data_IF_719082398583
#
_entry.id   IF_719082398583
#
_cell.length_a   1.000
_cell.length_b   1.000
_cell.length_c   1.000
_cell.angle_alpha   90.00
_cell.angle_beta   90.00
_cell.angle_gamma   90.00
#
_symmetry.space_group_name_H-M   'P 1'
#
loop_
_entity.id
_entity.type
_entity.pdbx_description
1 polymer ?
#
# COMPACT_ATOMS: atom_id res chain seq x y z
N UNK A 1 2.12 21.67 13.57
CA UNK A 1 1.98 19.99 13.88
C UNK A 1 2.78 19.36 14.62
N UNK A 2 2.48 18.53 15.96
CA UNK A 2 4.32 17.88 16.78
C UNK A 2 3.64 16.29 16.17
N UNK A 3 4.77 16.27 16.39
CA UNK A 3 5.57 14.52 16.05
C UNK A 3 4.79 13.38 16.39
N UNK A 4 4.11 13.51 17.62
CA UNK A 4 3.16 12.87 18.43
C UNK A 4 1.90 13.16 18.53
N UNK A 5 1.29 13.73 17.75
CA UNK A 5 -0.09 13.98 16.91
C UNK A 5 0.10 13.56 15.80
N UNK A 6 0.98 13.60 14.48
CA UNK A 6 1.30 13.07 13.30
C UNK A 6 1.24 11.28 13.78
N UNK A 7 2.28 11.12 14.77
CA UNK A 7 2.26 9.63 14.38
C UNK A 7 0.70 9.07 15.65
N UNK A 8 0.09 9.66 16.37
CA UNK A 8 -1.30 9.19 17.07
C UNK A 8 -2.27 9.70 15.46
N UNK A 9 -1.90 10.36 14.86
CA UNK A 9 -3.02 10.08 13.61
C UNK A 9 -2.84 8.99 12.32
N UNK A 10 -1.37 8.32 12.30
CA UNK A 10 -0.93 7.41 11.24
C UNK A 10 -1.53 6.91 12.18
N UNK A 11 -0.97 5.80 13.36
CA UNK A 11 -1.78 4.95 13.76
C UNK A 11 -3.47 4.89 14.49
N UNK A 12 -4.11 5.72 14.52
CA UNK A 12 -5.53 5.88 14.35
C UNK A 12 -6.12 5.40 12.86
N UNK A 13 -5.33 5.81 11.58
CA UNK A 13 -5.88 5.39 10.26
C UNK A 13 -5.27 3.85 10.13
N UNK A 14 -4.29 3.38 10.63
CA UNK A 14 -3.67 2.18 10.80
C UNK A 14 -4.72 0.62 11.07
N UNK A 15 -5.14 1.81 12.75
CA UNK A 15 -6.13 0.69 13.28
C UNK A 15 -7.49 0.09 12.93
N UNK A 16 -7.74 1.70 12.25
CA UNK A 16 -9.34 1.25 11.20
C UNK A 16 -9.50 0.16 10.12
N UNK A 17 -8.34 -0.35 9.99
CA UNK A 17 -8.27 -1.10 8.81
C UNK A 17 -7.44 -2.42 9.06
N UNK A 18 -6.16 -2.18 9.73
CA UNK A 18 -5.38 -3.38 10.07
C UNK A 18 -4.91 -3.56 11.86
N UNK A 19 -4.34 -4.70 12.19
CA UNK A 19 -4.23 -4.96 13.44
C UNK A 19 -3.07 -4.88 14.06
N UNK A 20 -2.81 -3.73 14.97
CA UNK A 20 -1.25 -3.61 14.88
C UNK A 20 -0.62 -4.98 16.11
N UNK A 21 0.82 -5.39 15.64
CA UNK A 21 1.33 -6.17 16.31
C UNK A 21 2.05 -5.58 18.01
N UNK A 22 1.76 -6.29 18.95
CA UNK A 22 2.69 -5.78 20.10
C UNK A 22 4.14 -6.00 19.81
N UNK A 23 4.16 -5.00 20.56
CA UNK A 23 6.18 -4.80 20.33
C UNK A 23 6.90 -6.20 21.17
N UNK A 24 7.84 -6.92 20.36
CA UNK A 24 8.17 -7.83 20.80
C UNK A 24 10.22 -7.09 20.99
N UNK A 25 10.97 -8.40 20.92
CA UNK A 25 12.67 -8.28 20.61
C UNK A 25 12.93 -7.67 19.41
N UNK A 26 12.79 -8.14 18.22
CA UNK A 26 12.48 -7.68 17.27
C UNK A 26 12.54 -6.26 16.72
N UNK A 27 11.53 -5.55 17.69
CA UNK A 27 10.38 -4.43 17.47
C UNK A 27 11.88 -3.07 18.62
N UNK A 28 12.18 -4.18 19.66
CA UNK A 28 13.16 -3.19 20.07
C UNK A 28 14.73 -2.83 19.81
N UNK A 29 14.83 -4.57 18.97
CA UNK A 29 16.00 -4.03 18.62
C UNK A 29 16.26 -3.08 17.25
N UNK A 30 15.31 -2.87 16.29
CA UNK A 30 14.80 -1.79 15.79
C UNK A 30 15.30 -0.58 15.92
N UNK A 31 14.47 -0.57 16.79
CA UNK A 31 14.46 1.25 17.97
C UNK A 31 15.92 1.65 18.19
N UNK A 32 16.73 0.71 18.62
CA UNK A 32 18.10 0.47 19.36
C UNK A 32 19.12 0.47 18.11
N UNK A 33 19.00 0.01 16.94
CA UNK A 33 19.82 0.14 16.16
C UNK A 33 19.69 1.90 15.55
N UNK A 34 18.68 2.75 15.59
CA UNK A 34 18.33 4.05 15.37
C UNK A 34 19.68 4.62 15.86
N UNK A 35 20.33 6.00 15.16
CA UNK A 35 21.02 7.15 15.49
C UNK A 35 20.12 7.42 17.61
N UNK A 36 21.49 7.82 17.76
CA UNK A 36 20.95 8.57 19.53
C UNK A 36 20.67 10.12 19.34
N UNK A 37 20.77 10.74 17.36
CA UNK A 37 20.63 11.89 17.35
C UNK A 37 19.03 12.02 16.83
N UNK A 38 18.61 10.81 16.26
CA UNK A 38 17.03 10.74 16.17
C UNK A 38 16.23 10.12 17.20
N UNK A 39 15.45 11.55 18.03
CA UNK A 39 15.01 11.96 18.66
C UNK A 39 13.41 10.94 18.49
N UNK A 40 12.93 11.57 17.50
CA UNK A 40 11.32 11.26 17.40
C UNK A 40 11.68 10.21 16.40
N UNK A 41 11.03 9.11 16.93
CA UNK A 41 11.28 8.19 16.39
C UNK A 41 10.43 7.03 16.52
N UNK A 42 9.46 6.59 15.80
CA UNK A 42 8.50 5.72 16.20
C UNK A 42 8.62 4.25 15.09
N UNK A 43 8.29 2.62 15.31
CA UNK A 43 7.68 1.54 14.81
C UNK A 43 6.21 1.40 15.18
N UNK A 44 6.20 1.00 13.92
CA UNK A 44 4.77 0.14 14.02
C UNK A 44 4.52 -0.60 12.88
N UNK A 45 4.55 -1.69 13.59
CA UNK A 45 4.12 -3.01 13.02
C UNK A 45 2.83 -3.36 13.01
N UNK A 46 2.10 -3.90 11.38
CA UNK A 46 0.69 -4.00 11.84
C UNK A 46 0.22 -5.20 10.50
N UNK A 47 -1.02 -5.77 10.62
CA UNK A 47 -1.02 -7.06 9.76
C UNK A 47 -2.62 -6.93 9.16
N UNK A 48 -2.95 -7.43 8.13
CA UNK A 48 -4.70 -7.23 7.28
C UNK A 48 -4.55 -8.94 8.39
N UNK A 49 -5.35 -8.72 9.24
CA UNK A 49 -6.27 -9.98 9.93
C UNK A 49 -7.10 -10.68 8.11
N UNK A 50 -6.22 -11.46 8.35
CA UNK A 50 -6.92 -12.60 7.18
C UNK A 50 -7.03 -13.81 7.83
N UNK A 51 -8.01 -14.68 6.94
CA UNK A 51 -8.23 -15.97 8.07
C UNK A 51 -6.75 -16.96 7.56
N UNK A 52 -6.28 -16.68 6.82
CA UNK A 52 -4.53 -17.45 6.71
C UNK A 52 -3.92 -17.84 7.52
N UNK A 53 -3.55 -19.21 7.87
CA UNK A 53 -2.25 -19.35 8.78
C UNK A 53 -1.31 -18.21 9.61
N UNK A 54 -0.43 -17.49 8.77
CA UNK A 54 0.55 -16.38 8.91
C UNK A 54 -0.30 -15.43 8.68
N UNK A 55 0.16 -14.08 9.70
CA UNK A 55 -0.04 -12.78 9.16
C UNK A 55 1.06 -12.33 8.68
N UNK A 56 0.51 -11.44 7.47
CA UNK A 56 2.01 -10.63 6.31
C UNK A 56 2.45 -9.31 6.86
N UNK A 57 3.23 -9.59 8.00
CA UNK A 57 3.66 -7.87 8.66
C UNK A 57 3.98 -7.44 7.83
N UNK A 58 3.44 -6.07 7.92
CA UNK A 58 4.48 -4.63 7.35
C UNK A 58 4.60 -4.14 8.29
N UNK A 59 6.32 -3.19 8.30
CA UNK A 59 6.63 -2.41 8.60
C UNK A 59 6.58 -0.76 8.34
N UNK A 60 6.32 0.12 9.30
CA UNK A 60 6.61 1.26 9.10
C UNK A 60 6.89 2.27 10.47
N UNK A 61 8.16 2.68 9.55
CA UNK A 61 9.15 3.86 10.40
C UNK A 61 8.63 5.04 10.36
N UNK A 62 8.58 5.35 11.43
CA UNK A 62 8.05 7.15 11.35
C UNK A 62 8.89 7.63 12.25
N UNK A 63 9.66 9.26 11.55
CA UNK A 63 10.68 9.83 12.19
C UNK A 63 10.06 11.37 11.78
N UNK A 64 10.53 11.96 13.02
CA UNK A 64 10.48 13.31 12.87
C UNK A 64 11.85 14.14 13.04
N UNK A 65 12.66 14.95 12.32
CA UNK A 65 13.72 15.55 11.93
C UNK A 65 13.45 17.21 11.49
N UNK A 66 14.12 18.04 12.30
CA UNK A 66 14.37 19.07 12.02
C UNK A 66 15.67 19.63 11.31
N UNK A 67 16.25 19.03 10.47
CA UNK A 67 17.28 19.31 10.04
C UNK A 67 17.40 17.96 8.60
N UNK A 68 17.69 18.80 7.24
CA UNK A 68 18.44 17.61 6.25
C UNK A 68 19.66 17.33 6.75
N UNK A 69 20.49 18.00 7.73
CA UNK A 69 21.80 16.83 8.12
C UNK A 69 21.40 15.53 8.61
N UNK A 70 20.24 15.15 9.02
CA UNK A 70 19.62 13.30 9.65
C UNK A 70 19.04 12.95 9.00
N UNK A 71 18.77 12.97 7.72
CA UNK A 71 18.17 12.04 6.26
C UNK A 71 19.37 11.16 6.07
N UNK A 72 20.27 11.43 6.54
CA UNK A 72 21.62 10.10 6.13
C UNK A 72 21.08 9.17 7.74
N UNK A 73 21.00 9.91 8.69
CA UNK A 73 20.63 8.89 10.06
C UNK A 73 19.21 8.01 9.51
N UNK A 74 18.75 8.99 9.29
CA UNK A 74 17.25 8.28 9.05
C UNK A 74 17.07 6.91 7.74
N UNK A 75 18.17 7.36 6.85
CA UNK A 75 17.70 6.72 5.51
C UNK A 75 18.54 5.18 6.48
N UNK A 76 19.53 5.36 6.88
CA UNK A 76 20.59 4.43 7.87
C UNK A 76 19.62 3.41 8.69
N UNK A 77 18.75 4.18 9.40
CA UNK A 77 17.72 3.62 10.31
C UNK A 77 16.96 2.56 9.49
N UNK A 78 16.56 3.01 8.31
CA UNK A 78 15.71 2.39 7.56
C UNK A 78 16.41 1.18 6.66
N UNK A 79 18.13 1.14 6.29
CA UNK A 79 18.25 0.42 5.93
C UNK A 79 18.87 -0.72 6.89
N UNK A 80 18.93 -0.74 8.38
CA UNK A 80 19.69 -1.38 9.46
C UNK A 80 18.31 -2.14 9.62
N UNK A 81 16.94 -1.62 9.91
CA UNK A 81 15.79 -2.03 10.12
C UNK A 81 15.40 -3.56 9.09
N UNK A 82 15.59 -2.77 7.64
CA UNK A 82 14.91 -3.69 6.54
C UNK A 82 16.47 -5.07 7.10
N UNK A 83 17.46 -5.49 6.74
CA UNK A 83 18.23 -6.20 7.66
C UNK A 83 17.59 -6.70 8.60
N UNK A 84 17.38 -6.91 9.55
CA UNK A 84 16.57 -7.43 10.82
C UNK A 84 14.89 -8.07 10.56
N UNK A 85 14.76 -7.46 9.25
CA UNK A 85 13.22 -8.61 8.59
C UNK A 85 13.70 -10.07 7.87
N UNK A 86 13.08 -10.57 8.24
CA UNK A 86 13.08 -11.75 7.08
C UNK A 86 12.23 -11.69 6.23
N UNK A 87 12.44 -12.58 4.77
CA UNK A 87 11.82 -12.63 3.43
C UNK A 87 10.10 -13.52 4.10
N UNK A 88 9.09 -12.61 3.18
CA UNK A 88 8.98 -11.51 2.64
C UNK A 88 9.21 -10.36 3.42
N UNK A 89 9.40 -9.97 4.63
CA UNK A 89 9.01 -8.57 5.21
C UNK A 89 9.41 -7.77 4.75
N UNK A 90 10.66 -7.75 4.00
CA UNK A 90 11.57 -6.95 3.81
C UNK A 90 11.12 -6.38 2.49
N UNK A 91 9.95 -6.71 1.58
CA UNK A 91 9.39 -5.76 0.53
C UNK A 91 8.52 -4.83 1.45
N UNK A 92 7.76 -5.23 2.52
CA UNK A 92 6.73 -4.45 3.29
C UNK A 92 7.09 -3.25 4.52
N UNK A 93 8.60 -3.06 4.08
CA UNK A 93 9.39 -2.04 5.10
C UNK A 93 8.68 -0.56 4.13
N UNK A 94 8.33 0.68 5.25
CA UNK A 94 7.88 2.03 4.68
C UNK A 94 8.55 2.80 5.79
N UNK A 95 8.67 4.31 5.33
CA UNK A 95 9.40 5.21 5.80
C UNK A 95 8.67 6.31 5.86
N UNK A 96 7.92 6.92 6.88
CA UNK A 96 7.32 7.99 6.80
C UNK A 96 7.68 8.82 7.59
N UNK A 97 8.40 10.56 7.10
CA UNK A 97 9.42 11.37 7.98
C UNK A 97 8.29 12.74 7.81
N UNK A 98 8.76 13.46 8.73
CA UNK A 98 8.04 14.68 9.26
C UNK A 98 9.49 15.65 9.71
N UNK A 99 8.60 16.91 9.36
CA UNK A 99 9.97 18.28 9.15
C UNK A 99 8.88 18.79 10.89
N UNK A 100 10.09 18.52 12.15
CA UNK A 100 9.49 18.98 13.12
C UNK A 100 9.10 20.62 13.52
N UNK A 101 10.27 21.26 12.86
CA UNK A 101 10.10 22.69 12.94
C UNK A 101 10.08 23.21 11.84
N UNK A 102 10.29 25.26 11.78
CA UNK A 102 9.85 25.85 10.83
C UNK A 102 10.91 25.95 9.40
N UNK A 103 11.85 24.94 9.20
CA UNK A 103 12.54 24.68 8.45
C UNK A 103 11.56 23.71 7.86
N UNK A 104 10.96 23.74 6.82
CA UNK A 104 10.05 22.91 5.81
C UNK A 104 11.10 22.54 4.72
N UNK A 105 11.06 21.35 4.53
CA UNK A 105 11.86 21.25 3.39
C UNK A 105 11.08 21.71 2.06
N UNK A 106 11.79 22.28 0.62
CA UNK A 106 10.75 22.18 -0.31
C UNK A 106 10.74 21.35 -0.93
N UNK A 107 9.62 21.44 -1.37
CA UNK A 107 8.48 20.45 -2.29
C UNK A 107 10.13 19.13 -3.30
N UNK A 108 10.51 20.09 -4.26
CA UNK A 108 11.31 19.44 -4.70
C UNK A 108 12.28 18.17 -4.04
N UNK A 109 12.55 18.97 -2.69
CA UNK A 109 13.49 17.64 -1.88
C UNK A 109 12.68 16.49 -1.00
N UNK A 110 11.18 16.71 -0.75
CA UNK A 110 10.34 15.85 -0.84
C UNK A 110 10.23 15.16 -1.75
N UNK A 111 9.88 15.45 -2.80
CA UNK A 111 9.96 14.53 -3.92
C UNK A 111 10.79 13.54 -4.64
N UNK A 112 12.36 14.36 -4.29
CA UNK A 112 13.42 13.60 -4.73
C UNK A 112 14.02 12.70 -3.81
N UNK A 113 13.75 13.11 -2.10
CA UNK A 113 13.69 11.59 -0.96
C UNK A 113 12.73 10.48 -1.65
N UNK A 114 11.55 10.80 -1.57
CA UNK A 114 10.24 9.91 -2.24
C UNK A 114 10.65 8.97 -3.47
N UNK A 115 10.86 9.58 -4.63
CA UNK A 115 11.50 9.08 -5.74
C UNK A 115 12.83 8.15 -5.67
N UNK A 116 13.44 8.37 -4.43
CA UNK A 116 14.34 7.24 -4.61
C UNK A 116 14.37 5.83 -4.23
N UNK A 117 14.31 4.80 -4.55
CA UNK A 117 14.17 3.47 -4.44
C UNK A 117 14.60 2.55 -3.69
N UNK A 118 15.92 3.51 -2.95
CA UNK A 118 17.15 2.80 -1.66
C UNK A 118 16.53 2.20 -0.61
N UNK A 119 16.68 1.14 -0.19
CA UNK A 119 15.91 0.71 0.82
C UNK A 119 14.74 0.12 0.88
N UNK A 120 13.52 1.19 1.21
CA UNK A 120 11.99 0.68 1.00
C UNK A 120 11.52 2.26 0.71
N UNK A 121 10.05 2.33 0.53
CA UNK A 121 9.18 2.92 0.01
C UNK A 121 9.32 4.40 0.74
N UNK A 122 9.22 5.54 0.68
CA UNK A 122 9.05 6.53 1.38
C UNK A 122 8.18 7.51 0.71
N UNK A 123 7.42 8.21 2.19
CA UNK A 123 6.96 9.26 2.18
C UNK A 123 7.28 11.19 3.14
N UNK A 124 7.28 11.64 2.65
CA UNK A 124 7.39 12.99 3.36
C UNK A 124 6.21 13.90 3.84
N UNK A 125 6.47 13.85 4.87
CA UNK A 125 5.51 15.22 4.87
C UNK A 125 5.98 16.78 4.20
N UNK A 126 4.83 17.29 3.12
CA UNK A 126 5.85 18.08 1.96
C UNK A 126 4.97 19.37 2.88
N UNK A 127 5.39 20.27 2.21
CA UNK A 127 5.26 21.65 2.72
C UNK A 127 3.63 21.80 2.78
N UNK A 128 3.39 22.64 3.98
CA UNK A 128 1.96 22.99 4.45
C UNK A 128 0.81 21.90 3.79
N UNK A 129 1.03 20.65 4.07
CA UNK A 129 0.47 19.35 3.60
C UNK A 129 -0.34 19.02 4.81
N UNK A 130 -1.41 18.92 5.10
CA UNK A 130 -2.13 17.97 6.44
C UNK A 130 -1.90 16.82 6.55
N UNK A 131 -1.94 16.30 7.22
CA UNK A 131 -1.67 14.91 8.00
C UNK A 131 -2.47 13.88 7.37
N UNK A 132 -3.90 14.81 6.83
CA UNK A 132 -5.07 13.65 6.17
C UNK A 132 -4.83 13.88 4.58
N UNK A 133 -4.32 14.79 3.95
CA UNK A 133 -3.67 14.32 3.09
C UNK A 133 -2.87 13.56 2.26
N UNK A 134 -1.40 13.69 3.25
CA UNK A 134 -0.07 13.00 3.55
C UNK A 134 -0.76 11.26 3.90
N UNK A 135 -1.76 10.99 4.53
CA UNK A 135 -2.20 9.71 4.18
C UNK A 135 -2.98 9.43 3.18
N UNK A 136 -4.26 10.30 2.62
CA UNK A 136 -4.58 9.81 1.41
C UNK A 136 -3.41 9.20 0.20
N UNK A 137 -2.35 9.72 0.32
CA UNK A 137 -1.50 9.33 -1.08
C UNK A 137 -0.70 7.86 -0.32
N UNK A 138 -0.90 8.10 0.76
CA UNK A 138 0.10 6.75 1.22
C UNK A 138 -0.78 5.26 0.90
N UNK A 139 -0.41 4.31 1.26
CA UNK A 139 -0.85 2.78 1.29
C UNK A 139 -1.77 2.30 2.73
N UNK A 140 -1.51 3.00 3.65
CA UNK A 140 -2.55 3.78 4.79
C UNK A 140 -4.06 4.36 4.95
N UNK A 141 -3.92 4.58 3.73
CA UNK A 141 -5.67 5.71 3.55
C UNK A 141 -6.17 4.90 3.46
N UNK A 142 -7.52 5.33 4.07
CA UNK A 142 -8.78 4.94 4.19
C UNK A 142 -9.47 5.18 2.41
N UNK A 143 -9.33 3.34 1.94
CA UNK A 143 -9.99 3.05 0.79
C UNK A 143 -11.41 3.36 1.51
N UNK A 144 -12.27 4.12 1.14
CA UNK A 144 -13.69 3.95 1.04
C UNK A 144 -14.12 2.47 0.24
N UNK A 145 -14.06 1.80 0.96
CA UNK A 145 -14.93 0.85 0.57
C UNK A 145 -16.22 1.18 -0.56
N UNK A 146 -15.78 0.94 -2.00
CA UNK A 146 -16.75 0.57 -2.63
C UNK A 146 -17.66 -0.08 -1.64
N UNK A 147 -19.06 0.62 -0.97
CA UNK A 147 -19.76 0.09 -0.43
C UNK A 147 -20.20 -1.35 -0.85
N UNK A 148 -20.08 -2.49 0.18
CA UNK A 148 -20.15 -3.70 -0.27
C UNK A 148 -21.00 -4.17 -0.99
N UNK A 149 -20.29 -4.12 -2.55
CA UNK A 149 -20.70 -5.23 -3.08
C UNK A 149 -20.57 -6.49 -2.66
N UNK A 150 -21.48 -7.06 -2.03
CA UNK A 150 -21.50 -8.14 -1.13
C UNK A 150 -19.82 -8.90 -0.97
N UNK A 151 -19.60 -9.31 0.10
CA UNK A 151 -18.29 -9.84 0.01
C UNK A 151 -17.92 -11.49 -0.61
N UNK A 152 -19.19 -11.88 -1.28
CA UNK A 152 -19.80 -12.43 -1.83
C UNK A 152 -19.84 -12.60 -3.27
N UNK A 153 -20.12 -11.29 -4.11
CA UNK A 153 -19.96 -10.57 -5.48
C UNK A 153 -19.11 -10.66 -6.02
N UNK A 154 -18.06 -11.93 -6.73
CA UNK A 154 -17.34 -11.92 -7.89
C UNK A 154 -17.55 -10.69 -8.55
N UNK A 155 -16.10 -9.96 -8.17
CA UNK A 155 -16.09 -8.73 -8.89
C UNK A 155 -16.29 -8.74 -10.57
N UNK A 156 -16.26 -9.83 -11.46
CA UNK A 156 -16.37 -9.94 -12.51
C UNK A 156 -18.17 -9.66 -12.78
N UNK A 157 -18.82 -10.20 -11.38
CA UNK A 157 -20.25 -10.29 -11.94
C UNK A 157 -20.92 -8.57 -11.88
N UNK A 158 -19.88 -7.35 -10.92
CA UNK A 158 -19.98 -6.12 -10.91
C UNK A 158 -19.77 -5.54 -12.55
N UNK A 159 -18.64 -6.19 -13.02
CA UNK A 159 -18.08 -5.61 -14.39
C UNK A 159 -18.98 -6.18 -15.17
N UNK A 160 -19.50 -7.35 -14.97
CA UNK A 160 -20.06 -7.72 -16.05
C UNK A 160 -21.44 -7.46 -16.02
N UNK A 161 -22.00 -6.81 -15.26
CA UNK A 161 -23.37 -6.40 -14.83
C UNK A 161 -23.70 -4.89 -15.96
N UNK A 162 -22.25 -4.03 -15.43
CA UNK A 162 -22.28 -2.99 -15.97
C UNK A 162 -22.11 -2.92 -17.63
N UNK A 163 -21.49 -4.10 -17.77
CA UNK A 163 -21.16 -4.42 -19.59
C UNK A 163 -22.49 -4.72 -20.43
N UNK A 164 -23.33 -5.64 -19.83
CA UNK A 164 -24.77 -5.94 -19.95
C UNK A 164 -25.56 -4.89 -20.20
N UNK A 165 -25.77 -3.93 -19.60
CA UNK A 165 -26.23 -2.40 -19.61
C UNK A 165 -25.24 -1.94 -20.72
N UNK A 166 -24.39 -2.14 -21.02
CA UNK A 166 -23.80 -1.20 -22.41
C UNK A 166 -23.69 -1.96 -24.02
N UNK A 167 -23.96 -3.15 -23.59
CA UNK A 167 -23.15 -3.65 -24.83
C UNK A 167 -24.47 -5.08 -24.62
N UNK A 168 -25.50 -5.01 -25.71
CA UNK A 168 -27.06 -5.67 -26.06
C UNK A 168 -26.06 -7.28 -26.66
N UNK A 169 -24.82 -7.43 -27.16
CA UNK A 169 -24.09 -8.73 -27.39
C UNK A 169 -23.41 -9.09 -26.05
N UNK A 170 -23.26 -8.55 -24.88
CA UNK A 170 -23.28 -9.62 -23.65
C UNK A 170 -24.08 -10.15 -22.75
N UNK A 171 -24.44 -11.02 -23.20
CA UNK A 171 -25.56 -11.92 -22.69
C UNK A 171 -24.96 -12.87 -21.70
N UNK A 172 -25.79 -13.92 -21.11
CA UNK A 172 -25.35 -14.54 -20.50
C UNK A 172 -24.24 -16.03 -20.79
N UNK A 173 -24.59 -16.11 -21.47
CA UNK A 173 -23.31 -17.04 -22.64
C UNK A 173 -21.88 -16.05 -22.53
N UNK A 174 -22.03 -15.30 -22.88
CA UNK A 174 -20.36 -14.21 -23.01
C UNK A 174 -19.93 -14.16 -21.49
N UNK A 175 -20.79 -13.49 -20.61
CA UNK A 175 -20.69 -13.57 -19.16
C UNK A 175 -19.96 -15.11 -18.63
N UNK A 176 -20.51 -16.36 -19.02
CA UNK A 176 -19.57 -17.43 -18.61
C UNK A 176 -18.25 -17.79 -19.58
N UNK A 177 -18.33 -17.68 -20.61
CA UNK A 177 -16.89 -17.48 -21.28
C UNK A 177 -16.06 -16.68 -20.98
N UNK A 178 -16.52 -15.44 -20.60
CA UNK A 178 -15.48 -14.58 -19.93
C UNK A 178 -14.96 -15.11 -18.34
N UNK A 179 -15.80 -15.56 -17.68
CA UNK A 179 -15.40 -15.71 -16.77
C UNK A 179 -14.84 -16.86 -16.56
N UNK A 180 -14.66 -17.37 -17.44
CA UNK A 180 -14.06 -19.13 -17.37
C UNK A 180 -12.55 -18.92 -17.89
N UNK A 181 -12.78 -18.06 -19.19
CA UNK A 181 -11.42 -17.85 -19.55
C UNK A 181 -10.97 -16.86 -18.38
N UNK A 182 -10.93 -15.43 -17.91
CA UNK A 182 -10.21 -14.85 -16.42
C UNK A 182 -10.19 -16.11 -15.17
N UNK A 183 -10.41 -17.34 -14.87
CA UNK A 183 -10.14 -18.55 -14.30
C UNK A 183 -9.44 -19.34 -14.36
N UNK A 184 -9.22 -19.41 -15.68
CA UNK A 184 -8.37 -20.56 -16.49
C UNK A 184 -6.49 -20.19 -15.89
N UNK A 185 -6.58 -18.90 -15.42
CA UNK A 185 -4.54 -18.69 -15.66
C UNK A 185 -4.27 -18.71 -17.08
N UNK A 186 -4.68 -18.70 -18.08
CA UNK A 186 -3.59 -18.60 -19.63
C UNK A 186 -3.23 -17.31 -19.42
N UNK A 187 -2.05 -16.71 -19.81
CA UNK A 187 -0.99 -15.85 -20.34
C UNK A 187 -2.45 -14.48 -20.99
N UNK A 188 -1.83 -13.70 -20.83
CA UNK A 188 -3.27 -12.59 -21.51
C UNK A 188 -3.02 -12.80 -23.06
N UNK A 189 -2.25 -12.97 -23.32
CA UNK A 189 -2.40 -12.98 -25.07
C UNK A 189 -2.65 -14.40 -25.15
N UNK A 190 -2.72 -15.93 -24.84
CA UNK A 190 -3.95 -16.92 -24.74
C UNK A 190 -5.22 -16.19 -24.86
N UNK A 191 -5.36 -15.46 -23.41
CA UNK A 191 -7.26 -15.20 -23.29
C UNK A 191 -7.48 -14.25 -24.41
N UNK A 192 -6.50 -13.50 -24.92
CA UNK A 192 -7.31 -12.60 -26.30
C UNK A 192 -7.72 -13.52 -27.27
N UNK A 193 -7.06 -14.66 -27.81
CA UNK A 193 -7.26 -15.72 -29.08
C UNK A 193 -8.29 -16.22 -28.27
N UNK A 194 -8.49 -16.77 -27.61
CA UNK A 194 -9.69 -17.29 -26.98
C UNK A 194 -10.69 -16.65 -27.17
N UNK A 195 -11.00 -15.19 -26.30
CA UNK A 195 -12.18 -14.51 -26.69
C UNK A 195 -12.94 -14.23 -27.57
N UNK A 196 -11.55 -13.78 -28.89
CA UNK A 196 -11.87 -13.18 -30.38
C UNK A 196 -12.24 -14.35 -31.39
N UNK A 197 -11.58 -15.36 -31.63
CA UNK A 197 -11.44 -16.17 -31.96
C UNK A 197 -13.32 -16.66 -32.45
N UNK A 198 -13.42 -17.04 -31.30
CA UNK A 198 -15.18 -17.93 -30.50
C UNK A 198 -16.05 -16.68 -31.21
N UNK A 199 -15.65 -15.49 -31.48
CA UNK A 199 -16.94 -14.70 -32.17
C UNK A 199 -17.22 -14.53 -33.90
N UNK A 200 -15.92 -14.87 -34.72
CA UNK A 200 -16.22 -15.42 -36.08
C UNK A 200 -16.73 -16.53 -36.34
N UNK A 201 -17.17 -17.74 -35.42
CA UNK A 201 -17.25 -18.51 -35.75
C UNK A 201 -19.12 -18.97 -36.24
N UNK A 202 -19.85 -17.61 -35.34
CA UNK A 202 -21.06 -16.88 -34.97
C UNK A 202 -21.73 -16.38 -35.70
N UNK A 203 -20.81 -15.66 -36.54
CA UNK A 203 -21.46 -14.68 -37.86
C UNK A 203 -21.31 -15.02 -38.76
N UNK A 204 -21.20 -16.52 -39.55
CA UNK A 204 -21.16 -17.13 -40.82
C UNK A 204 -22.59 -18.10 -40.80
N UNK A 205 -23.46 -18.31 -40.03
CA UNK A 205 -24.67 -18.83 -39.60
C UNK A 205 -25.51 -18.15 -39.42
N UNK A 206 -25.67 -16.96 -40.41
CA UNK A 206 -27.23 -16.36 -40.69
C UNK A 206 -27.24 -16.20 -41.98
#
# INVERSE_FOLDING_TARGET
MTFDQFVFYINHQIEARFSIKSQGTTENEMIEVASENLQNKRLIRFFRPLETSEPRLKTLLVVGINSSNYLKDVLQWAALCKELLLDPETADIYLAIMWTEETQTSIEECLRIEASEDFCRKFVLRPNETKESFVERTFITKVDAPTPLDLGQDPLISAFSVLEQEFAWFNNEEKVKWREAFSSGTSSFDLFNTLINNQSESNEAS
#
